data_IF_828932387122
#
_entry.id   IF_828932387122
#
_cell.length_a   1.000
_cell.length_b   1.000
_cell.length_c   1.000
_cell.angle_alpha   90.00
_cell.angle_beta   90.00
_cell.angle_gamma   90.00
#
_symmetry.space_group_name_H-M   'P 1'
#
loop_
_entity.id
_entity.type
_entity.pdbx_description
1 polymer ?
#
# COMPACT_ATOMS: atom_id res chain seq x y z
N UNK A 1 13.22 1.24 -28.60
CA UNK A 1 12.42 0.13 -28.92
C UNK A 1 12.44 -0.64 -28.09
N UNK A 2 11.70 -0.53 -27.03
CA UNK A 2 11.93 -1.65 -25.81
C UNK A 2 10.82 -2.84 -25.56
N UNK A 3 11.33 -3.73 -26.43
CA UNK A 3 10.33 -4.72 -25.79
C UNK A 3 9.91 -5.04 -24.01
N UNK A 4 8.89 -4.87 -23.97
CA UNK A 4 8.44 -5.53 -22.42
C UNK A 4 8.76 -6.96 -21.90
N UNK A 5 9.37 -6.59 -20.32
CA UNK A 5 9.63 -7.82 -19.87
C UNK A 5 8.74 -8.95 -19.62
N UNK A 6 7.30 -8.74 -20.17
CA UNK A 6 6.46 -9.70 -19.50
C UNK A 6 5.95 -10.64 -20.75
N UNK A 7 6.13 -12.17 -20.20
CA UNK A 7 5.21 -12.89 -21.25
C UNK A 7 3.84 -12.70 -21.52
N UNK A 8 3.41 -13.89 -22.34
CA UNK A 8 1.86 -13.67 -22.41
C UNK A 8 1.00 -13.52 -21.35
N UNK A 9 -0.35 -12.65 -21.03
CA UNK A 9 -0.90 -13.08 -19.98
C UNK A 9 -1.44 -13.38 -19.79
N UNK A 10 -1.19 -14.95 -18.68
CA UNK A 10 -1.94 -15.80 -19.00
C UNK A 10 -3.51 -15.98 -18.04
N UNK A 11 -4.49 -16.08 -18.82
CA UNK A 11 -5.62 -16.23 -18.61
C UNK A 11 -5.79 -16.78 -17.15
N UNK A 12 -6.53 -15.89 -16.47
CA UNK A 12 -6.42 -15.75 -15.28
C UNK A 12 -7.77 -16.91 -14.87
N UNK A 13 -7.81 -17.90 -14.32
CA UNK A 13 -9.14 -18.51 -13.95
C UNK A 13 -9.83 -18.21 -13.42
N UNK A 14 -11.24 -18.35 -13.81
CA UNK A 14 -12.48 -17.63 -12.87
C UNK A 14 -12.80 -18.14 -12.03
N UNK A 15 -12.48 -17.68 -10.65
CA UNK A 15 -13.12 -18.57 -9.50
C UNK A 15 -14.66 -19.12 -9.89
N UNK A 16 -14.99 -19.88 -9.30
CA UNK A 16 -16.93 -19.96 -8.96
C UNK A 16 -17.11 -18.68 -7.95
N UNK A 17 -18.76 -18.99 -7.70
CA UNK A 17 -18.94 -17.65 -7.63
C UNK A 17 -19.24 -17.49 -6.35
N UNK A 18 -19.04 -19.07 -5.50
CA UNK A 18 -19.15 -18.89 -3.76
C UNK A 18 -17.55 -18.68 -3.34
N UNK A 19 -16.45 -19.63 -4.35
CA UNK A 19 -15.06 -19.06 -4.07
C UNK A 19 -15.09 -17.46 -3.94
N UNK A 20 -15.20 -16.70 -5.38
CA UNK A 20 -15.05 -15.75 -5.30
C UNK A 20 -15.69 -15.06 -3.97
N UNK A 21 -16.64 -14.86 -3.74
CA UNK A 21 -17.35 -14.23 -2.34
C UNK A 21 -17.24 -14.41 -1.29
N UNK A 22 -16.61 -15.85 -1.16
CA UNK A 22 -15.72 -15.57 -0.18
C UNK A 22 -14.35 -14.74 -0.26
N UNK A 23 -13.64 -14.96 -1.22
CA UNK A 23 -12.31 -14.27 -1.40
C UNK A 23 -12.41 -12.71 -1.47
N UNK A 24 -13.76 -12.39 -1.88
CA UNK A 24 -13.76 -10.46 -1.74
C UNK A 24 -14.64 -10.65 -0.38
N UNK A 25 -14.80 -10.90 0.44
CA UNK A 25 -15.43 -11.04 1.46
C UNK A 25 -14.78 -10.56 2.62
N UNK A 26 -14.50 -9.33 3.32
CA UNK A 26 -13.93 -8.36 3.98
C UNK A 26 -13.24 -9.50 5.39
N UNK A 27 -11.88 -9.74 5.60
CA UNK A 27 -11.96 -10.82 6.69
C UNK A 27 -12.28 -9.91 8.02
N UNK A 28 -12.41 -10.37 9.17
CA UNK A 28 -12.67 -10.11 10.50
C UNK A 28 -11.35 -9.71 11.01
N UNK A 29 -10.30 -10.61 10.41
CA UNK A 29 -8.71 -10.27 10.69
C UNK A 29 -7.97 -9.30 10.23
N UNK A 30 -8.96 -8.47 9.04
CA UNK A 30 -8.17 -7.21 8.57
C UNK A 30 -9.16 -6.23 8.71
N UNK A 31 -10.54 -6.31 9.41
CA UNK A 31 -11.13 -5.15 9.83
C UNK A 31 -10.40 -4.08 9.58
N UNK A 32 -10.51 -2.70 9.22
CA UNK A 32 -10.02 -1.82 9.57
C UNK A 32 -10.10 -0.87 10.48
N UNK A 33 -11.01 -1.44 11.42
CA UNK A 33 -11.17 -0.68 12.69
C UNK A 33 -12.06 0.60 12.76
N UNK A 34 -12.75 1.08 11.77
CA UNK A 34 -13.65 2.12 11.56
C UNK A 34 -12.97 3.40 10.50
N UNK A 35 -11.14 2.74 9.88
CA UNK A 35 -10.62 3.48 9.02
C UNK A 35 -11.30 3.41 7.74
N UNK A 36 -12.35 2.19 7.93
CA UNK A 36 -13.00 1.99 6.32
C UNK A 36 -13.33 2.99 5.49
N UNK A 37 -13.88 4.30 5.90
CA UNK A 37 -14.20 5.02 5.84
C UNK A 37 -13.08 6.02 4.41
N UNK A 38 -11.83 5.76 4.67
CA UNK A 38 -10.39 6.10 4.01
C UNK A 38 -10.05 5.36 2.58
N UNK A 39 -10.97 4.36 2.64
CA UNK A 39 -10.71 3.59 1.50
C UNK A 39 -11.96 4.12 -0.13
N UNK A 40 -12.78 4.87 0.60
CA UNK A 40 -14.20 5.33 -0.27
C UNK A 40 -13.98 6.20 -1.81
N UNK A 41 -12.51 6.64 -1.55
CA UNK A 41 -12.32 7.89 -2.49
C UNK A 41 -11.00 6.51 -3.24
N UNK A 42 -10.77 5.68 -2.60
CA UNK A 42 -9.73 4.72 -3.78
C UNK A 42 -10.34 4.16 -4.82
N UNK A 43 -9.20 4.36 -5.76
CA UNK A 43 -9.94 3.94 -7.40
C UNK A 43 -10.02 2.28 -7.40
N UNK A 44 -10.90 1.80 -8.22
CA UNK A 44 -11.44 0.37 -8.58
C UNK A 44 -10.30 -0.15 -8.99
N UNK A 45 -9.72 0.81 -10.04
CA UNK A 45 -8.39 0.24 -10.87
C UNK A 45 -7.25 -0.69 -10.28
N UNK A 46 -6.85 -1.27 -10.31
CA UNK A 46 -6.04 -2.02 -9.90
C UNK A 46 -4.58 -1.38 -9.88
N UNK A 47 -4.59 -0.78 -11.18
CA UNK A 47 -3.10 -0.45 -11.75
C UNK A 47 -3.03 1.68 -11.00
N UNK A 48 -4.10 1.94 -10.91
CA UNK A 48 -4.47 3.37 -9.81
C UNK A 48 -4.14 3.19 -8.64
N UNK A 49 -5.15 2.00 -8.03
CA UNK A 49 -4.30 1.80 -6.82
C UNK A 49 -3.05 1.60 -6.44
N UNK A 50 -2.36 0.52 -7.07
CA UNK A 50 -1.48 0.79 -7.12
C UNK A 50 -0.23 1.92 -7.22
N UNK A 51 -0.19 2.55 -7.73
CA UNK A 51 0.11 3.98 -7.92
C UNK A 51 -0.24 4.97 -6.46
N UNK A 52 -1.57 4.76 -5.73
CA UNK A 52 -1.75 5.19 -4.53
C UNK A 52 -1.10 4.65 -3.85
N UNK A 53 -0.84 3.42 -3.87
CA UNK A 53 0.20 2.69 -2.77
C UNK A 53 1.26 3.04 -2.86
N UNK A 54 2.21 3.19 -4.39
CA UNK A 54 3.35 4.02 -4.63
C UNK A 54 3.78 5.04 -3.62
N UNK A 55 2.21 5.92 -3.61
CA UNK A 55 2.94 7.35 -3.13
C UNK A 55 2.60 7.84 -1.77
N UNK A 56 2.06 6.49 -1.21
CA UNK A 56 1.89 6.28 0.31
C UNK A 56 3.12 5.67 1.04
N UNK A 57 3.96 5.00 0.34
CA UNK A 57 5.07 4.23 1.15
C UNK A 57 6.55 4.09 0.28
N UNK A 58 7.76 3.91 0.95
CA UNK A 58 8.82 4.28 0.63
C UNK A 58 8.89 2.29 0.55
N UNK A 59 8.94 1.72 -0.53
CA UNK A 59 9.13 0.36 -0.70
C UNK A 59 10.36 0.20 -0.52
N UNK A 60 10.59 -1.07 0.11
CA UNK A 60 11.87 -1.79 0.39
C UNK A 60 13.27 -1.79 -0.39
N UNK A 61 12.75 -1.71 -1.84
CA UNK A 61 14.40 -1.83 -2.55
C UNK A 61 14.42 -0.28 -2.85
N UNK A 62 13.58 0.40 -2.65
CA UNK A 62 14.28 2.25 -2.84
C UNK A 62 14.80 2.22 -1.06
N UNK A 63 14.48 1.58 -0.34
CA UNK A 63 14.86 2.21 1.13
C UNK A 63 16.34 2.08 1.42
N UNK A 64 17.38 1.81 0.68
CA UNK A 64 18.74 1.61 0.87
C UNK A 64 19.03 3.47 0.71
N UNK A 65 18.92 3.78 -0.46
CA UNK A 65 19.57 5.29 -0.71
C UNK A 65 18.43 6.54 -0.26
N UNK A 66 17.21 5.93 0.07
CA UNK A 66 16.44 6.80 0.81
C UNK A 66 16.78 6.99 2.21
N UNK A 67 17.32 5.90 3.27
CA UNK A 67 17.42 6.47 4.57
C UNK A 67 18.28 6.92 4.94
N UNK A 68 19.75 7.45 3.75
CA UNK A 68 21.12 8.16 3.82
C UNK A 68 20.28 9.73 4.28
N UNK A 69 19.36 10.02 3.58
CA UNK A 69 19.63 11.67 3.19
C UNK A 69 18.49 12.37 3.87
N UNK A 70 17.11 11.30 3.57
CA UNK A 70 15.80 12.74 3.99
C UNK A 70 14.60 11.84 4.66
N UNK A 71 14.73 10.29 4.62
CA UNK A 71 14.12 9.33 5.25
C UNK A 71 14.27 9.14 6.63
N UNK A 72 15.55 9.60 7.50
CA UNK A 72 16.18 8.84 8.26
C UNK A 72 15.36 8.49 9.82
N UNK A 73 14.27 9.89 10.15
CA UNK A 73 13.91 9.87 10.73
C UNK A 73 12.96 8.97 11.01
N UNK A 74 12.09 9.08 9.42
CA UNK A 74 10.42 7.97 9.10
C UNK A 74 11.19 6.59 9.27
N UNK A 75 12.51 6.08 8.82
CA UNK A 75 13.22 5.01 9.31
C UNK A 75 13.51 4.42 10.52
N UNK A 76 13.69 5.19 11.37
CA UNK A 76 13.79 5.20 13.11
C UNK A 76 13.07 4.95 13.86
N UNK A 77 11.80 5.43 13.08
CA UNK A 77 10.41 5.88 14.33
C UNK A 77 9.11 4.43 13.44
N UNK A 78 9.80 3.80 12.80
CA UNK A 78 8.76 2.84 11.96
C UNK A 78 8.87 1.63 12.20
N UNK A 79 7.68 0.92 13.03
CA UNK A 79 7.62 -0.56 13.66
C UNK A 79 8.47 -1.66 12.79
N UNK A 80 9.41 -2.25 12.93
CA UNK A 80 9.83 -3.85 12.37
C UNK A 80 8.62 -4.89 11.99
N UNK A 81 7.89 -4.89 12.54
CA UNK A 81 6.59 -5.91 12.19
C UNK A 81 5.26 -4.83 12.68
N UNK A 82 4.51 -4.27 11.09
CA UNK A 82 3.63 -3.89 11.56
C UNK A 82 2.33 -4.40 10.42
N UNK A 83 1.30 -4.64 11.12
CA UNK A 83 0.00 -5.08 10.47
C UNK A 83 -0.35 -4.01 9.46
N UNK A 84 -1.31 -4.58 8.35
CA UNK A 84 -1.44 -3.63 7.70
C UNK A 84 -2.39 -2.58 7.95
N UNK A 85 -3.44 -2.59 8.63
CA UNK A 85 -3.72 -1.83 10.12
C UNK A 85 -2.88 -0.72 10.86
N UNK A 86 -1.65 -1.48 11.01
CA UNK A 86 -1.04 -0.41 11.95
C UNK A 86 0.01 0.40 10.80
N UNK A 87 0.28 -0.14 9.78
CA UNK A 87 1.01 0.58 8.37
C UNK A 87 -0.26 2.02 8.14
N UNK A 88 -1.60 1.83 8.10
CA UNK A 88 -2.54 2.81 8.09
C UNK A 88 -2.80 3.88 9.14
N UNK A 89 -2.51 3.51 10.26
CA UNK A 89 -2.60 4.20 11.71
C UNK A 89 -1.45 5.16 11.42
N UNK A 90 -0.37 4.58 11.06
CA UNK A 90 1.03 5.39 10.92
C UNK A 90 0.51 6.54 9.92
N UNK A 91 0.63 5.91 8.75
CA UNK A 91 0.63 7.10 7.56
C UNK A 91 -0.61 8.10 7.64
N UNK A 92 -1.35 8.03 9.08
CA UNK A 92 -2.33 9.28 8.58
C UNK A 92 -1.88 9.44 10.11
N UNK A 93 -1.52 9.44 10.90
CA UNK A 93 -0.63 10.17 12.63
C UNK A 93 0.62 10.75 11.66
N UNK A 94 1.31 10.40 10.67
CA UNK A 94 2.04 11.32 9.80
C UNK A 94 1.80 12.22 9.02
N UNK A 95 0.74 11.59 8.46
CA UNK A 95 0.02 12.81 7.36
C UNK A 95 -2.07 12.34 6.99
N UNK A 96 -2.47 13.23 7.45
CA UNK A 96 -3.85 12.90 7.56
C UNK A 96 -4.27 13.23 6.27
N UNK A 97 -4.14 14.08 5.48
CA UNK A 97 -4.88 14.38 3.95
C UNK A 97 -5.38 12.77 3.42
N UNK A 98 -6.07 13.20 2.26
CA UNK A 98 -6.91 11.71 1.60
C UNK A 98 -5.26 10.63 1.03
N UNK A 99 -5.83 9.47 1.35
CA UNK A 99 -4.72 8.66 0.93
C UNK A 99 -4.92 8.68 -0.64
N UNK A 100 -5.68 9.54 -1.58
CA UNK A 100 -5.47 9.60 -2.77
C UNK A 100 -4.67 10.70 -3.32
N UNK A 101 -4.12 11.66 -2.31
CA UNK A 101 -3.08 12.40 -2.36
C UNK A 101 -1.49 12.16 -1.96
N UNK A 102 -0.83 12.39 -3.07
CA UNK A 102 0.69 12.07 -3.00
C UNK A 102 1.40 12.79 -2.12
N UNK A 103 2.20 11.78 -1.05
CA UNK A 103 2.98 12.30 0.07
C UNK A 103 4.38 12.80 -0.26
N UNK A 104 4.95 14.05 0.37
CA UNK A 104 6.37 13.86 -0.40
C UNK A 104 6.93 12.62 0.55
N UNK A 105 8.40 12.52 0.52
CA UNK A 105 9.24 11.56 0.84
C UNK A 105 9.04 11.05 2.04
N UNK A 106 9.37 11.88 3.04
CA UNK A 106 9.70 12.69 4.58
C UNK A 106 8.47 11.87 5.22
N UNK A 107 6.95 12.36 4.47
CA UNK A 107 5.48 11.61 5.60
C UNK A 107 5.25 9.93 4.48
N UNK A 108 6.11 9.64 4.07
CA UNK A 108 5.89 8.48 3.18
C UNK A 108 6.09 7.41 4.26
N UNK A 109 5.51 6.14 4.67
CA UNK A 109 5.66 4.80 5.45
C UNK A 109 6.94 4.24 4.91
N UNK A 110 7.73 3.85 5.77
CA UNK A 110 9.20 2.95 5.35
C UNK A 110 8.65 1.32 5.71
N UNK A 111 8.36 0.70 4.31
CA UNK A 111 8.43 -0.82 4.77
C UNK A 111 10.03 -1.30 5.18
N UNK A 112 10.04 -1.28 6.26
CA UNK A 112 11.47 -2.19 7.14
C UNK A 112 11.21 -3.72 7.27
N UNK A 113 12.02 -4.42 7.25
CA UNK A 113 12.21 -6.00 7.39
C UNK A 113 11.41 -6.01 8.75
#
# INVERSE_FOLDING_TARGET
MADAFWGPAMPSARLARDAAAFYAAQSTFSDPSGLGRLYADLPDDPAQHACVARDLMVHRLEGEPFCQSSCRIACTTTPRRATSMNILRIIIERNNAPLTQRREVGDRFVALR
#
